data_IF_277175309243
#
_entry.id   IF_277175309243
#
_cell.length_a   1.000
_cell.length_b   1.000
_cell.length_c   1.000
_cell.angle_alpha   90.00
_cell.angle_beta   90.00
_cell.angle_gamma   90.00
#
_symmetry.space_group_name_H-M   'P 1'
#
loop_
_entity.id
_entity.type
_entity.pdbx_description
1 polymer ?
#
# COMPACT_ATOMS: atom_id res chain seq x y z
N UNK A 1 7.03 11.85 4.71
CA UNK A 1 6.09 10.94 4.43
C UNK A 1 7.19 9.37 3.35
N UNK A 2 8.10 10.05 2.50
CA UNK A 2 8.59 9.00 1.71
C UNK A 2 9.72 8.05 2.12
N UNK A 3 9.96 8.71 3.22
CA UNK A 3 11.33 7.80 4.12
C UNK A 3 11.07 6.21 4.49
N UNK A 4 9.74 6.10 4.75
CA UNK A 4 9.43 4.74 5.41
C UNK A 4 8.77 3.79 4.24
N UNK A 5 8.62 4.17 3.26
CA UNK A 5 8.39 3.66 1.85
C UNK A 5 10.13 2.74 1.02
N UNK A 6 10.87 3.76 1.59
CA UNK A 6 12.22 3.58 1.22
C UNK A 6 12.81 2.59 2.24
N UNK A 7 12.56 2.60 3.15
CA UNK A 7 12.86 1.88 4.54
C UNK A 7 12.95 0.58 4.01
N UNK A 8 11.55 0.79 3.86
CA UNK A 8 10.74 -0.98 3.72
C UNK A 8 11.35 -1.28 2.57
N UNK A 9 11.70 -0.72 1.15
CA UNK A 9 12.26 -1.15 0.24
C UNK A 9 13.75 -1.56 0.25
N UNK A 10 14.47 -0.88 1.13
CA UNK A 10 16.15 -1.36 1.68
C UNK A 10 15.48 -2.69 2.10
N UNK A 11 14.83 -3.11 3.01
CA UNK A 11 14.91 -3.70 3.86
C UNK A 11 13.90 -5.41 3.32
N UNK A 12 13.56 -5.22 2.72
CA UNK A 12 13.17 -6.15 1.15
C UNK A 12 13.74 -6.44 0.24
N UNK A 13 14.68 -5.42 -0.02
CA UNK A 13 15.81 -6.24 -1.15
C UNK A 13 16.80 -7.00 -0.38
N UNK A 14 17.07 -6.92 1.09
CA UNK A 14 17.74 -7.63 1.59
C UNK A 14 17.33 -9.04 1.79
N UNK A 15 16.31 -9.18 1.99
CA UNK A 15 15.25 -10.27 2.17
C UNK A 15 14.85 -11.45 0.94
N UNK A 16 14.98 -10.60 -0.23
CA UNK A 16 14.34 -11.26 -1.36
C UNK A 16 15.06 -12.07 -2.36
N UNK A 17 16.52 -11.97 -2.07
CA UNK A 17 17.55 -12.33 -2.94
C UNK A 17 17.58 -11.92 -4.07
N UNK A 18 17.56 -10.79 -4.16
CA UNK A 18 17.75 -10.03 -5.84
C UNK A 18 16.30 -10.29 -6.64
N UNK A 19 15.19 -11.05 -6.20
CA UNK A 19 14.47 -11.44 -6.95
C UNK A 19 13.49 -9.37 -7.03
N UNK A 20 13.36 -8.68 -7.74
CA UNK A 20 12.79 -7.64 -7.66
C UNK A 20 11.09 -7.47 -7.98
N UNK A 21 10.94 -8.01 -6.68
CA UNK A 21 9.27 -8.78 -6.55
C UNK A 21 8.07 -7.59 -6.54
N UNK A 22 9.24 -6.21 -6.41
CA UNK A 22 7.97 -5.31 -5.73
C UNK A 22 8.81 -3.90 -6.35
N UNK A 23 7.93 -2.78 -6.78
CA UNK A 23 8.20 -1.16 -7.00
C UNK A 23 7.94 -0.33 -6.04
N UNK A 24 8.40 0.35 -5.88
CA UNK A 24 7.85 1.96 -5.48
C UNK A 24 6.80 2.63 -6.41
N UNK A 25 6.09 3.65 -5.36
CA UNK A 25 4.81 3.92 -6.20
C UNK A 25 4.52 5.12 -5.38
N UNK A 26 4.68 6.29 -5.92
CA UNK A 26 3.87 7.41 -5.17
C UNK A 26 4.28 8.69 -6.05
N UNK A 27 3.52 9.79 -5.20
CA UNK A 27 3.35 11.16 -6.22
C UNK A 27 4.38 12.30 -6.52
N UNK A 28 5.26 11.79 -5.71
CA UNK A 28 6.84 12.31 -6.14
C UNK A 28 7.49 11.96 -6.95
N UNK A 29 7.21 10.58 -7.76
CA UNK A 29 7.93 10.14 -8.91
C UNK A 29 7.27 10.90 -10.21
N UNK A 30 7.91 10.74 -11.60
CA UNK A 30 7.44 11.40 -12.65
C UNK A 30 6.15 10.32 -13.12
N UNK A 31 5.35 11.28 -14.44
CA UNK A 31 4.18 10.61 -14.60
C UNK A 31 4.89 9.44 -16.27
N UNK A 32 5.98 9.49 -16.48
CA UNK A 32 6.18 8.45 -16.92
C UNK A 32 6.53 6.85 -16.55
N UNK A 33 7.51 7.37 -15.24
CA UNK A 33 7.47 5.93 -14.16
C UNK A 33 6.75 5.40 -13.78
N UNK A 34 5.69 6.52 -13.25
CA UNK A 34 3.85 5.84 -12.50
C UNK A 34 3.42 4.89 -13.68
N UNK A 35 3.56 5.19 -15.02
CA UNK A 35 3.01 4.84 -16.06
C UNK A 35 3.38 2.91 -15.83
N UNK A 36 4.88 3.83 -16.52
CA UNK A 36 5.80 2.20 -17.05
C UNK A 36 4.91 0.86 -15.87
N UNK A 37 5.34 1.53 -14.54
CA UNK A 37 5.25 0.69 -13.09
C UNK A 37 4.24 0.08 -12.99
N UNK A 38 2.96 0.66 -13.29
CA UNK A 38 1.37 0.45 -13.40
C UNK A 38 1.24 -0.57 -14.26
N UNK A 39 2.18 -0.53 -15.75
CA UNK A 39 1.88 -1.36 -16.69
C UNK A 39 2.42 -2.38 -16.55
N UNK A 40 3.66 -2.52 -15.59
CA UNK A 40 4.66 -3.62 -15.45
C UNK A 40 4.00 -4.08 -14.47
N UNK A 41 3.33 -3.67 -13.64
CA UNK A 41 2.34 -4.19 -12.20
C UNK A 41 1.08 -5.03 -12.73
N UNK A 42 0.34 -4.84 -13.70
CA UNK A 42 -0.28 -5.29 -14.73
C UNK A 42 -0.56 -6.66 -15.75
N UNK A 43 0.90 -6.51 -15.94
CA UNK A 43 0.79 -7.91 -16.59
C UNK A 43 1.01 -9.25 -16.16
N UNK A 44 0.48 -10.04 -16.22
CA UNK A 44 0.35 -11.71 -16.12
C UNK A 44 1.50 -12.24 -15.35
N UNK A 45 2.75 -12.00 -16.45
CA UNK A 45 4.09 -12.61 -16.34
C UNK A 45 4.82 -11.48 -15.99
N UNK A 46 4.23 -10.40 -15.21
CA UNK A 46 5.61 -9.85 -14.47
C UNK A 46 6.23 -10.43 -13.57
N UNK A 47 7.31 -10.08 -12.58
CA UNK A 47 7.70 -10.10 -11.44
C UNK A 47 6.42 -9.61 -10.28
N UNK A 48 6.88 -8.30 -10.56
CA UNK A 48 6.52 -7.45 -9.63
C UNK A 48 5.36 -7.87 -9.14
N UNK A 49 4.99 -7.66 -7.89
CA UNK A 49 3.88 -8.88 -6.96
C UNK A 49 2.95 -7.47 -6.04
N UNK A 50 4.41 -6.79 -5.93
CA UNK A 50 4.24 -5.90 -4.94
C UNK A 50 4.21 -3.90 -5.37
N UNK A 51 3.41 -3.57 -5.11
CA UNK A 51 3.47 -1.82 -5.01
C UNK A 51 3.40 -1.10 -3.44
N UNK A 52 4.68 -1.03 -3.43
CA UNK A 52 5.00 0.21 -1.90
C UNK A 52 4.71 1.51 -2.01
N UNK A 53 3.37 1.86 -1.57
CA UNK A 53 3.15 3.47 -1.48
C UNK A 53 3.20 4.11 -0.46
N UNK A 54 3.26 5.43 -0.47
CA UNK A 54 2.67 6.17 0.56
C UNK A 54 1.17 6.89 0.30
N UNK A 55 0.38 7.16 1.01
CA UNK A 55 -1.09 7.33 1.12
C UNK A 55 -1.41 8.06 -0.18
N UNK A 56 -1.60 7.39 -1.22
CA UNK A 56 -2.01 7.29 -2.77
C UNK A 56 -3.33 8.54 -2.86
N UNK A 57 -3.41 9.34 -2.32
CA UNK A 57 -4.57 10.27 -2.59
C UNK A 57 -4.45 11.40 -4.01
N UNK A 58 -5.18 10.90 -4.70
CA UNK A 58 -5.24 11.69 -6.11
C UNK A 58 -4.60 10.92 -7.17
N UNK A 59 -3.95 9.41 -6.89
CA UNK A 59 -3.69 9.30 -8.20
C UNK A 59 -4.28 8.48 -8.88
N UNK A 60 -5.50 7.99 -8.53
CA UNK A 60 -6.78 7.23 -9.23
C UNK A 60 -6.28 5.81 -9.93
N UNK A 61 -6.01 5.27 -8.97
CA UNK A 61 -5.19 3.92 -9.47
C UNK A 61 -6.55 2.57 -9.26
N UNK A 62 -7.04 2.06 -10.59
CA UNK A 62 -8.13 1.31 -10.55
C UNK A 62 -7.96 -0.02 -11.12
N UNK A 63 -7.05 -0.75 -10.27
CA UNK A 63 -6.51 -2.16 -10.51
C UNK A 63 -7.71 -3.23 -9.91
N UNK A 64 -8.84 -3.97 -10.67
CA UNK A 64 -9.79 -4.46 -9.92
C UNK A 64 -9.16 -6.09 -9.29
N UNK A 65 -7.46 -6.30 -9.79
CA UNK A 65 -7.62 -7.52 -9.29
C UNK A 65 -6.56 -7.08 -7.86
N UNK A 66 -6.52 -6.31 -6.85
CA UNK A 66 -5.35 -6.18 -5.78
C UNK A 66 -6.34 -7.15 -4.91
N UNK A 67 -5.45 -8.30 -4.44
CA UNK A 67 -5.43 -9.77 -3.41
C UNK A 67 -5.34 -9.05 -1.99
N UNK A 68 -4.24 -8.18 -1.73
CA UNK A 68 -4.01 -7.85 -0.02
C UNK A 68 -3.31 -6.36 0.06
N UNK A 69 -4.32 -5.91 0.67
CA UNK A 69 -4.00 -4.74 1.18
C UNK A 69 -2.75 -4.15 2.36
N UNK A 70 -2.13 -4.14 2.87
CA UNK A 70 -1.14 -4.29 3.89
C UNK A 70 -1.03 -2.54 4.06
N UNK A 71 -1.25 -2.13 5.36
CA UNK A 71 -0.76 -1.21 6.19
C UNK A 71 0.23 -1.24 6.58
N UNK A 72 1.50 -0.48 6.76
CA UNK A 72 2.42 -0.50 7.73
C UNK A 72 2.30 1.03 8.62
N UNK A 73 1.75 1.04 9.35
CA UNK A 73 1.23 1.73 10.36
C UNK A 73 -0.49 2.58 10.34
N UNK A 74 -0.82 2.86 11.14
CA UNK A 74 -2.15 2.93 10.73
C UNK A 74 -2.42 4.44 9.94
N UNK A 75 -3.15 4.48 9.16
CA UNK A 75 -3.99 5.66 8.67
C UNK A 75 -4.38 6.99 9.44
N UNK A 76 -4.65 7.86 9.24
CA UNK A 76 -4.87 9.01 10.17
C UNK A 76 -6.54 9.18 10.27
N UNK A 77 -7.14 8.62 9.60
CA UNK A 77 -8.66 8.82 10.15
C UNK A 77 -9.03 7.61 9.52
N UNK A 78 -10.59 6.88 10.11
CA UNK A 78 -11.15 6.06 9.74
C UNK A 78 -11.48 6.06 8.05
N UNK A 79 -11.85 7.29 7.86
CA UNK A 79 -12.46 7.37 6.27
C UNK A 79 -11.40 7.10 5.42
N UNK A 80 -9.91 7.88 5.77
CA UNK A 80 -8.65 7.27 5.00
C UNK A 80 -8.15 5.41 5.23
N UNK A 81 -8.28 4.65 5.74
CA UNK A 81 -8.62 3.25 6.27
C UNK A 81 -9.65 2.83 4.90
N UNK A 82 -10.95 3.64 5.03
CA UNK A 82 -11.79 2.41 3.96
C UNK A 82 -11.53 3.30 2.72
N UNK A 83 -10.93 4.10 2.45
CA UNK A 83 -10.98 4.48 0.64
C UNK A 83 -9.78 3.90 0.49
N UNK A 84 -8.60 3.19 1.80
CA UNK A 84 -7.12 2.47 0.90
C UNK A 84 -7.82 1.45 0.81
N UNK A 85 -8.50 0.67 1.61
CA UNK A 85 -8.63 -0.92 1.55
C UNK A 85 -9.79 -1.37 0.26
N UNK A 86 -11.16 -0.04 0.39
CA UNK A 86 -11.92 0.12 -1.04
C UNK A 86 -11.03 -0.02 -2.34
N UNK A 87 -9.88 -0.73 -2.65
CA UNK A 87 -8.94 -0.81 -3.56
C UNK A 87 -8.81 -2.41 -3.79
N UNK A 88 -8.74 -2.97 -2.42
CA UNK A 88 -9.06 -4.78 -2.97
C UNK A 88 -9.87 -5.11 -3.66
N UNK A 89 -10.33 -6.23 -4.33
CA UNK A 89 -11.31 -6.85 -3.94
C UNK A 89 -12.57 -6.39 -5.56
N UNK A 90 -12.22 -5.20 -6.30
CA UNK A 90 -12.74 -4.81 -7.09
C UNK A 90 -13.32 -5.25 -8.13
N UNK A 91 -12.44 -6.46 -8.26
CA UNK A 91 -13.10 -8.03 -9.41
C UNK A 91 -14.47 -9.00 -8.69
N UNK A 92 -14.42 -8.49 -7.52
CA UNK A 92 -15.58 -9.43 -6.53
C UNK A 92 -15.43 -10.17 -6.18
N UNK A 93 -14.12 -10.86 -6.20
CA UNK A 93 -13.20 -11.82 -5.89
C UNK A 93 -12.80 -11.64 -4.40
N UNK A 94 -12.61 -12.54 -3.33
CA UNK A 94 -11.76 -12.60 -1.79
C UNK A 94 -10.54 -11.60 -1.90
N UNK A 95 -10.73 -10.55 -1.11
CA UNK A 95 -9.14 -9.73 -0.85
C UNK A 95 -9.65 -9.27 0.53
N UNK A 96 -8.16 -8.93 1.12
CA UNK A 96 -7.78 -8.88 2.67
C UNK A 96 -7.16 -7.97 2.79
N UNK A 97 -7.15 -7.19 4.01
CA UNK A 97 -6.60 -6.01 4.22
C UNK A 97 -5.85 -6.03 5.76
N UNK A 98 -4.73 -6.17 5.59
CA UNK A 98 -4.16 -6.51 7.35
C UNK A 98 -3.51 -5.18 7.90
N UNK A 99 -3.18 -4.56 8.71
CA UNK A 99 -3.09 -3.50 9.19
C UNK A 99 -1.79 -3.96 10.85
N UNK A 100 -0.57 -3.60 10.21
CA UNK A 100 0.03 -3.62 11.91
C UNK A 100 0.34 -2.34 12.37
N UNK A 101 -0.27 -1.97 13.47
CA UNK A 101 0.07 -0.83 14.54
C UNK A 101 0.01 -0.99 15.23
N UNK A 102 1.29 0.09 16.09
CA UNK A 102 1.64 0.36 16.89
C UNK A 102 1.12 1.41 17.90
N UNK A 103 1.58 1.63 18.92
CA UNK A 103 1.39 2.88 19.91
C UNK A 103 1.72 4.21 19.11
N UNK A 104 2.97 4.12 18.61
CA UNK A 104 3.46 5.56 18.33
C UNK A 104 2.89 5.83 16.90
N UNK A 105 2.28 4.84 16.25
CA UNK A 105 1.61 4.82 14.66
C UNK A 105 0.04 5.71 15.13
N UNK A 106 -0.20 5.61 16.26
CA UNK A 106 -1.88 5.64 16.47
C UNK A 106 -1.87 7.30 17.16
N UNK A 107 -0.53 7.48 17.58
CA UNK A 107 -0.41 9.09 18.58
C UNK A 107 -1.14 9.98 17.88
N UNK A 108 -1.05 10.21 16.73
CA UNK A 108 -1.72 11.04 16.12
C UNK A 108 -3.09 10.85 15.17
N UNK A 109 -3.79 9.38 15.25
CA UNK A 109 -4.51 9.18 14.86
C UNK A 109 -6.11 9.68 15.58
N UNK A 110 -7.29 9.30 14.49
CA UNK A 110 -8.38 9.93 14.87
C UNK A 110 -8.90 9.05 16.14
N UNK A 111 -10.20 9.38 17.10
CA UNK A 111 -10.63 8.48 17.95
C UNK A 111 -10.84 7.10 17.58
N UNK A 112 -11.83 7.32 16.43
CA UNK A 112 -12.61 6.37 15.77
C UNK A 112 -11.53 4.94 15.00
N UNK A 113 -10.45 5.84 14.36
CA UNK A 113 -9.19 4.57 13.94
C UNK A 113 -8.69 4.47 15.08
N UNK A 114 -8.40 4.78 16.61
CA UNK A 114 -8.02 3.74 17.48
C UNK A 114 -8.51 3.27 18.18
N UNK A 115 -10.05 3.28 17.64
CA UNK A 115 -11.06 2.46 18.60
C UNK A 115 -11.39 1.43 17.50
N UNK A 116 -11.08 1.59 16.64
CA UNK A 116 -10.93 0.58 15.15
C UNK A 116 -9.60 -0.94 15.86
N UNK A 117 -8.58 -0.13 15.44
CA UNK A 117 -7.28 -0.57 15.91
C UNK A 117 -7.50 -1.76 17.10
N UNK A 118 -8.39 -1.04 18.32
CA UNK A 118 -8.44 -2.04 19.60
C UNK A 118 -9.23 -3.01 19.43
N UNK A 119 -10.56 -2.92 18.55
CA UNK A 119 -10.98 -3.45 18.33
C UNK A 119 -11.28 -5.07 17.57
N UNK A 120 -9.93 -4.99 16.63
CA UNK A 120 -9.27 -6.19 15.65
C UNK A 120 -8.07 -6.64 16.30
#
# INVERSE_FOLDING_TARGET
MARLALDIAAHLKDAADGAKVFKLYHSGMCNSDLKSILEEFTQPDSCTRFLISTIAFGIGINIPDIRFIIHWGAPKTLEDYWQEVGRAGRDGKAAQAKMYATKVSLLNCSEEMKTLVKSE
#
